data_IF_885705522108
#
_entry.id   IF_885705522108
#
_cell.length_a   1.000
_cell.length_b   1.000
_cell.length_c   1.000
_cell.angle_alpha   90.00
_cell.angle_beta   90.00
_cell.angle_gamma   90.00
#
_symmetry.space_group_name_H-M   'P 1'
#
loop_
_entity.id
_entity.type
_entity.pdbx_description
1 polymer ?
#
# COMPACT_ATOMS: atom_id res chain seq x y z
N UNK A 1 -29.80 1.71 -49.57
CA UNK A 1 -29.50 2.71 -48.55
C UNK A 1 -28.39 2.50 -47.44
N UNK A 2 -27.56 3.05 -47.99
CA UNK A 2 -26.12 2.41 -46.92
C UNK A 2 -26.05 2.84 -45.69
N UNK A 3 -26.05 2.95 -44.31
CA UNK A 3 -25.90 3.63 -43.07
C UNK A 3 -24.50 3.80 -42.87
N UNK A 4 -24.41 5.20 -42.86
CA UNK A 4 -22.68 6.03 -42.72
C UNK A 4 -22.81 5.26 -41.01
N UNK A 5 -21.68 4.68 -40.69
CA UNK A 5 -21.05 4.72 -39.83
C UNK A 5 -20.36 6.32 -38.87
N UNK A 6 -21.16 6.58 -37.89
CA UNK A 6 -20.38 7.67 -37.94
C UNK A 6 -18.95 7.74 -36.78
N UNK A 7 -18.36 8.48 -37.37
CA UNK A 7 -16.95 8.06 -36.74
C UNK A 7 -16.90 8.52 -35.33
N UNK A 8 -16.29 8.11 -34.30
CA UNK A 8 -16.20 8.12 -33.12
C UNK A 8 -15.33 9.38 -33.20
N UNK A 9 -15.62 10.48 -32.30
CA UNK A 9 -14.60 11.58 -32.36
C UNK A 9 -13.46 10.83 -31.35
N UNK A 10 -12.45 10.84 -31.52
CA UNK A 10 -11.08 10.14 -30.65
C UNK A 10 -11.00 11.01 -29.78
N UNK A 11 -11.42 10.95 -28.22
CA UNK A 11 -11.01 11.64 -27.47
C UNK A 11 -9.66 12.32 -27.38
N UNK A 12 -9.24 13.60 -27.45
CA UNK A 12 -7.32 14.08 -27.26
C UNK A 12 -6.90 12.95 -26.53
N UNK A 13 -5.65 12.61 -26.59
CA UNK A 13 -4.65 11.48 -26.02
C UNK A 13 -3.85 12.58 -24.72
N UNK A 14 -5.17 12.40 -23.31
CA UNK A 14 -4.54 13.39 -22.50
C UNK A 14 -2.90 12.74 -21.72
N UNK A 15 -1.83 13.14 -22.09
CA UNK A 15 -0.67 13.31 -21.92
C UNK A 15 -0.42 14.12 -20.38
N UNK A 16 -0.72 13.56 -19.02
CA UNK A 16 -0.27 14.49 -17.73
C UNK A 16 1.17 14.81 -17.50
N UNK A 17 1.23 16.03 -16.95
CA UNK A 17 2.57 16.72 -16.89
C UNK A 17 2.67 16.27 -15.09
N UNK A 18 3.84 16.76 -14.96
CA UNK A 18 4.50 16.59 -13.68
C UNK A 18 3.20 17.17 -12.87
N UNK A 19 3.08 18.74 -13.16
CA UNK A 19 2.06 19.60 -11.84
C UNK A 19 0.85 18.52 -12.06
N UNK A 20 0.19 18.30 -12.95
CA UNK A 20 -1.01 17.74 -12.85
C UNK A 20 -0.97 16.31 -11.93
N UNK A 21 0.22 15.50 -12.03
CA UNK A 21 0.31 14.71 -11.02
C UNK A 21 0.47 14.57 -9.74
N UNK A 22 1.11 15.78 -9.18
CA UNK A 22 1.84 15.96 -7.89
C UNK A 22 0.43 16.57 -7.40
N UNK A 23 -0.47 17.41 -8.32
CA UNK A 23 -1.95 18.07 -7.51
C UNK A 23 -2.81 16.29 -7.75
N UNK A 24 -2.66 15.45 -8.17
CA UNK A 24 -3.39 14.70 -8.44
C UNK A 24 -3.24 13.65 -7.05
N UNK A 25 -1.69 13.71 -6.69
CA UNK A 25 -1.06 12.95 -5.55
C UNK A 25 -1.38 13.34 -4.52
N UNK A 26 -1.51 15.17 -4.25
CA UNK A 26 -2.11 15.58 -3.30
C UNK A 26 -2.96 15.25 -3.13
N UNK A 27 -4.24 15.37 -3.90
CA UNK A 27 -5.56 14.97 -3.78
C UNK A 27 -5.70 13.64 -2.86
N UNK A 28 -5.10 12.58 -3.71
CA UNK A 28 -4.99 11.21 -2.88
C UNK A 28 -4.74 11.15 -1.38
N UNK A 29 -3.65 11.92 -0.99
CA UNK A 29 -2.99 11.76 0.29
C UNK A 29 -3.63 12.73 1.24
N UNK A 30 -5.19 13.47 0.76
CA UNK A 30 -5.71 14.31 1.74
C UNK A 30 -6.71 13.40 1.90
N UNK A 31 -7.10 12.63 0.96
CA UNK A 31 -8.66 11.52 1.17
C UNK A 31 -7.78 10.47 1.95
N UNK A 32 -6.62 10.36 2.66
CA UNK A 32 -6.25 9.31 3.73
C UNK A 32 -6.43 9.75 4.88
N UNK A 33 -6.92 9.13 5.77
CA UNK A 33 -7.15 9.48 7.23
C UNK A 33 -6.12 8.95 8.03
N UNK A 34 -5.25 7.74 8.00
CA UNK A 34 -4.00 6.88 8.32
C UNK A 34 -2.67 7.64 7.61
N UNK A 35 -2.02 8.26 9.05
CA UNK A 35 -0.49 8.79 8.08
C UNK A 35 0.18 7.73 8.03
N UNK A 36 0.42 6.43 8.34
CA UNK A 36 0.92 5.46 7.55
C UNK A 36 0.52 5.17 6.59
N UNK A 37 -1.14 5.13 6.13
CA UNK A 37 -1.35 4.96 4.60
C UNK A 37 -1.03 6.19 3.80
N UNK A 38 -1.01 7.46 4.04
CA UNK A 38 -0.05 8.38 3.49
C UNK A 38 1.17 8.47 3.18
N UNK A 39 2.02 7.93 4.24
CA UNK A 39 3.86 7.64 3.76
C UNK A 39 3.65 6.71 2.67
N UNK A 40 2.62 5.78 2.57
CA UNK A 40 2.79 4.23 2.13
C UNK A 40 2.22 4.88 0.59
N UNK A 41 1.27 5.20 0.66
CA UNK A 41 0.75 5.85 -0.86
C UNK A 41 1.78 6.69 -1.52
N UNK A 42 2.10 7.98 -0.46
CA UNK A 42 3.41 8.57 -0.98
C UNK A 42 4.42 8.50 -1.78
N UNK A 43 4.98 7.58 -1.21
CA UNK A 43 6.24 6.55 -1.89
C UNK A 43 6.10 5.96 -2.89
N UNK A 44 4.55 5.11 -3.11
CA UNK A 44 3.85 4.67 -4.42
C UNK A 44 3.79 4.97 -5.52
N UNK A 45 3.14 6.72 -5.22
CA UNK A 45 3.15 7.19 -6.47
C UNK A 45 3.97 8.01 -6.79
N UNK A 46 5.12 8.32 -5.98
CA UNK A 46 5.95 8.86 -6.15
C UNK A 46 6.97 8.24 -7.24
N UNK A 47 7.31 7.18 -6.63
CA UNK A 47 7.98 5.94 -7.81
C UNK A 47 7.64 5.89 -9.14
N UNK A 48 5.86 6.02 -9.26
CA UNK A 48 5.32 5.83 -10.49
C UNK A 48 5.27 6.97 -11.18
N UNK A 49 5.30 8.15 -10.51
CA UNK A 49 5.43 9.47 -11.30
C UNK A 49 7.12 9.37 -12.02
N UNK A 50 8.11 9.07 -11.05
CA UNK A 50 9.47 9.15 -11.48
C UNK A 50 9.43 8.13 -12.79
N UNK A 51 8.93 6.87 -12.65
CA UNK A 51 9.18 5.97 -13.77
C UNK A 51 8.31 6.53 -14.91
N UNK A 52 7.01 6.76 -14.48
CA UNK A 52 6.33 7.36 -15.38
C UNK A 52 7.03 8.60 -16.34
N UNK A 53 7.47 9.69 -16.16
CA UNK A 53 8.29 11.19 -16.72
C UNK A 53 9.68 10.65 -17.11
N UNK A 54 10.24 9.49 -16.28
CA UNK A 54 11.43 9.25 -17.41
C UNK A 54 10.96 8.39 -19.00
N UNK A 55 10.26 7.93 -19.08
CA UNK A 55 9.50 7.63 -20.31
C UNK A 55 8.66 8.26 -21.31
N UNK A 56 9.25 9.83 -21.93
CA UNK A 56 8.81 10.60 -22.01
C UNK A 56 7.33 10.08 -23.31
N UNK A 57 6.09 10.73 -23.59
CA UNK A 57 5.16 11.07 -24.23
C UNK A 57 4.07 9.98 -24.28
N UNK A 58 3.99 9.20 -22.84
CA UNK A 58 3.03 8.37 -22.77
C UNK A 58 1.56 9.14 -22.24
N UNK A 59 0.59 8.46 -22.63
CA UNK A 59 -0.54 8.65 -22.15
C UNK A 59 -0.73 7.66 -20.97
N UNK A 60 -1.49 8.73 -20.07
CA UNK A 60 -1.81 8.16 -18.76
C UNK A 60 -3.07 6.93 -18.88
N UNK A 61 -2.92 5.70 -19.27
CA UNK A 61 -4.02 4.74 -19.59
C UNK A 61 -3.59 3.49 -19.36
N UNK A 62 -4.35 2.47 -19.33
CA UNK A 62 -4.56 1.17 -19.49
C UNK A 62 -2.88 0.18 -19.90
N UNK A 63 -2.59 0.71 -20.89
CA UNK A 63 -0.83 0.00 -21.25
C UNK A 63 0.19 0.53 -20.54
N UNK A 64 0.42 1.56 -20.51
CA UNK A 64 1.41 2.20 -19.13
C UNK A 64 1.30 1.94 -18.00
N UNK A 65 0.05 1.62 -17.82
CA UNK A 65 0.10 1.20 -16.27
C UNK A 65 -0.08 -0.40 -16.16
N UNK A 66 -0.20 -1.00 -17.19
CA UNK A 66 0.03 -2.55 -17.03
C UNK A 66 1.92 -2.75 -17.38
N UNK A 67 2.55 -1.76 -18.38
CA UNK A 67 4.04 -1.55 -18.49
C UNK A 67 4.44 -1.45 -17.09
N UNK A 68 4.10 -0.57 -16.19
CA UNK A 68 4.39 -0.47 -14.98
C UNK A 68 4.53 -1.25 -14.02
N UNK A 69 3.72 -2.31 -14.25
CA UNK A 69 3.35 -3.54 -13.29
C UNK A 69 4.56 -4.54 -13.79
N UNK A 70 4.81 -4.98 -15.11
CA UNK A 70 6.13 -5.85 -15.63
C UNK A 70 6.95 -4.90 -15.29
N UNK A 71 7.05 -3.92 -15.41
CA UNK A 71 8.57 -3.69 -14.63
C UNK A 71 9.04 -3.47 -13.39
N UNK A 72 7.86 -3.52 -12.81
CA UNK A 72 7.92 -3.60 -10.78
C UNK A 72 8.06 -5.04 -10.81
N UNK A 73 7.92 -6.24 -11.24
CA UNK A 73 7.98 -7.84 -11.68
C UNK A 73 9.30 -8.15 -12.08
N UNK A 74 9.51 -7.75 -13.36
CA UNK A 74 11.69 -7.61 -13.88
C UNK A 74 11.94 -6.92 -12.57
N UNK A 75 11.97 -6.21 -11.96
CA UNK A 75 12.38 -5.98 -10.77
C UNK A 75 12.37 -6.93 -9.57
N UNK A 76 11.49 -7.81 -9.18
CA UNK A 76 11.19 -9.02 -8.62
C UNK A 76 10.87 -8.35 -7.48
N UNK A 77 10.07 -7.22 -7.26
CA UNK A 77 9.03 -7.20 -5.96
C UNK A 77 8.15 -8.15 -5.26
N UNK A 78 8.06 -8.27 -4.56
CA UNK A 78 6.88 -9.19 -3.87
C UNK A 78 5.46 -8.78 -4.38
N UNK A 79 4.31 -9.82 -4.69
CA UNK A 79 3.31 -9.48 -5.16
C UNK A 79 2.31 -8.77 -4.52
N UNK A 80 2.28 -8.40 -3.18
CA UNK A 80 1.82 -7.83 -1.81
C UNK A 80 2.47 -6.11 -2.84
N UNK A 81 3.48 -5.95 -2.26
CA UNK A 81 4.34 -4.33 -2.71
C UNK A 81 3.50 -4.30 -4.16
N UNK A 82 3.90 -5.36 -5.38
CA UNK A 82 3.21 -4.52 -6.89
C UNK A 82 1.82 -4.24 -6.45
N UNK A 83 1.05 -5.23 -5.70
CA UNK A 83 -0.81 -4.76 -6.09
C UNK A 83 -1.07 -3.52 -4.95
N UNK A 84 -0.03 -2.98 -4.08
CA UNK A 84 0.19 -2.17 -3.51
C UNK A 84 0.33 -0.77 -4.16
N UNK A 85 1.23 -0.86 -4.81
CA UNK A 85 1.57 0.46 -5.83
C UNK A 85 0.50 -0.11 -7.01
N UNK A 86 -0.06 -0.94 -7.43
CA UNK A 86 -1.09 -0.58 -8.34
C UNK A 86 -2.17 0.12 -7.98
N UNK A 87 -2.49 -0.27 -6.24
CA UNK A 87 -3.50 0.02 -5.61
C UNK A 87 -3.37 1.99 -5.26
N UNK A 88 -2.55 2.35 -5.12
CA UNK A 88 -2.08 3.88 -5.29
C UNK A 88 -1.88 4.17 -6.39
N UNK A 89 -1.56 4.00 -8.02
CA UNK A 89 -1.93 4.32 -9.26
C UNK A 89 -3.04 4.55 -9.69
N UNK A 90 -3.87 3.27 -9.23
CA UNK A 90 -5.30 3.62 -9.45
C UNK A 90 -6.09 4.37 -8.56
N UNK A 91 -5.88 4.84 -7.37
CA UNK A 91 -6.61 5.96 -7.11
C UNK A 91 -6.16 7.05 -7.36
N UNK A 92 -4.47 7.16 -7.91
CA UNK A 92 -4.44 8.51 -8.72
C UNK A 92 -4.75 8.80 -9.60
N UNK A 93 -5.21 7.99 -10.46
CA UNK A 93 -6.50 7.92 -11.93
C UNK A 93 -7.63 8.40 -11.84
N UNK A 94 -8.28 8.05 -10.34
CA UNK A 94 -9.42 8.30 -10.39
C UNK A 94 -9.53 10.06 -9.72
N UNK A 95 -8.73 10.22 -8.94
CA UNK A 95 -8.37 12.26 -8.43
C UNK A 95 -8.38 12.74 -9.76
N UNK A 96 -7.30 11.93 -10.38
CA UNK A 96 -7.67 12.73 -12.02
C UNK A 96 -8.52 12.92 -12.64
N UNK A 97 -9.15 11.80 -12.62
CA UNK A 97 -10.55 12.28 -13.20
C UNK A 97 -11.49 13.50 -12.65
N UNK A 98 -11.58 12.99 -11.23
CA UNK A 98 -12.18 13.76 -10.48
C UNK A 98 -12.00 15.56 -10.82
N UNK A 99 -10.45 15.93 -10.93
CA UNK A 99 -9.73 17.10 -11.34
C UNK A 99 -10.04 17.40 -12.49
N UNK A 100 -11.00 16.50 -13.68
CA UNK A 100 -11.17 16.79 -14.89
C UNK A 100 -9.90 16.66 -15.95
N UNK A 101 -8.55 16.24 -15.34
CA UNK A 101 -7.04 15.61 -15.81
C UNK A 101 -7.19 14.99 -16.81
N UNK A 102 -8.49 13.97 -16.33
CA UNK A 102 -8.31 12.60 -17.26
C UNK A 102 -9.78 12.16 -17.42
N UNK A 103 -10.05 11.54 -18.73
CA UNK A 103 -11.33 10.86 -18.82
C UNK A 103 -11.33 9.91 -17.69
N UNK A 104 -12.65 10.02 -17.20
CA UNK A 104 -13.14 8.96 -16.49
C UNK A 104 -13.31 7.33 -17.50
N UNK A 105 -13.27 7.48 -18.89
CA UNK A 105 -13.18 6.00 -19.09
C UNK A 105 -11.33 5.42 -19.07
N UNK A 106 -11.02 6.13 -19.00
CA UNK A 106 -9.05 6.08 -19.09
C UNK A 106 -9.12 5.69 -17.42
N UNK A 107 -10.07 6.28 -16.44
CA UNK A 107 -9.05 5.62 -15.12
C UNK A 107 -10.27 4.57 -14.71
N UNK A 108 -11.25 4.27 -15.76
CA UNK A 108 -11.99 3.26 -15.30
C UNK A 108 -11.28 2.33 -16.35
N UNK A 109 -10.39 2.38 -17.09
CA UNK A 109 -9.15 1.49 -18.30
C UNK A 109 -8.05 1.20 -17.27
N UNK A 110 -7.67 2.19 -16.25
CA UNK A 110 -6.97 1.35 -15.50
C UNK A 110 -6.81 0.94 -14.32
N UNK A 111 -8.72 1.32 -13.95
CA UNK A 111 -9.10 0.10 -13.08
C UNK A 111 -8.95 -1.36 -13.24
N UNK A 112 -8.86 -1.80 -14.44
CA UNK A 112 -8.92 -3.52 -15.24
C UNK A 112 -7.94 -3.53 -15.24
N UNK A 113 -6.91 -3.31 -14.64
CA UNK A 113 -4.48 -3.60 -14.79
C UNK A 113 -5.48 -4.62 -13.81
N UNK A 114 -4.96 -5.75 -14.59
CA UNK A 114 -4.99 -7.37 -13.03
C UNK A 114 -3.77 -7.12 -12.34
N UNK A 115 -3.54 -7.31 -10.75
CA UNK A 115 -2.21 -7.20 -10.34
C UNK A 115 -1.82 -9.07 -10.19
N UNK A 116 -0.38 -8.39 -9.53
CA UNK A 116 0.41 -9.98 -9.51
C UNK A 116 -0.23 -10.96 -8.98
N UNK A 117 -0.20 -11.77 -9.25
CA UNK A 117 -1.02 -13.27 -8.76
C UNK A 117 0.41 -13.46 -7.37
N UNK A 118 -0.54 -13.71 -6.07
CA UNK A 118 -0.06 -14.11 -5.27
C UNK A 118 0.51 -16.14 -4.87
N UNK A 119 1.57 -16.49 -5.37
CA UNK A 119 2.07 -18.04 -5.24
C UNK A 119 2.16 -17.99 -4.27
N UNK A 120 1.40 -19.64 -3.68
CA UNK A 120 1.58 -20.33 -2.15
C UNK A 120 0.82 -19.27 -0.80
N UNK A 121 0.20 -19.96 -0.28
CA UNK A 121 -0.03 -19.64 0.98
C UNK A 121 1.12 -19.40 1.90
N UNK A 122 1.13 -18.36 2.53
CA UNK A 122 2.53 -18.10 3.70
C UNK A 122 2.37 -18.86 4.47
N UNK A 123 3.04 -19.65 4.95
CA UNK A 123 2.90 -20.41 6.24
C UNK A 123 3.60 -19.80 6.78
N UNK A 124 2.75 -19.19 8.14
CA UNK A 124 3.36 -18.51 9.15
C UNK A 124 4.28 -19.12 9.89
N UNK A 125 5.27 -18.81 10.15
CA UNK A 125 6.06 -20.16 11.58
C UNK A 125 5.46 -19.41 12.63
N UNK A 126 4.20 -20.15 13.04
CA UNK A 126 3.61 -20.14 14.51
C UNK A 126 4.45 -20.93 15.34
N UNK A 127 4.49 -19.68 16.63
CA UNK A 127 4.73 -20.17 17.62
C UNK A 127 4.36 -20.84 18.25
N UNK A 128 4.70 -22.32 19.22
CA UNK A 128 4.39 -22.98 19.84
C UNK A 128 4.10 -22.84 21.19
N UNK A 129 3.34 -23.25 22.06
CA UNK A 129 3.39 -22.62 23.49
C UNK A 129 4.95 -22.97 24.40
N UNK A 130 5.66 -23.86 23.64
CA UNK A 130 7.11 -24.46 24.47
C UNK A 130 8.20 -23.73 23.63
N UNK A 131 7.86 -22.97 22.60
CA UNK A 131 8.62 -21.91 21.92
C UNK A 131 8.48 -20.35 22.58
N UNK A 132 7.20 -20.56 23.15
CA UNK A 132 6.71 -19.01 23.28
C UNK A 132 7.29 -18.83 24.93
N UNK A 133 7.58 -20.16 25.64
CA UNK A 133 8.44 -19.78 26.66
C UNK A 133 9.70 -19.69 27.13
N UNK A 134 10.12 -20.77 25.69
CA UNK A 134 11.95 -20.38 25.66
C UNK A 134 11.86 -19.03 25.46
N UNK A 135 11.14 -18.40 24.08
CA UNK A 135 11.51 -16.91 24.19
C UNK A 135 11.51 -16.18 25.18
N UNK A 136 10.80 -16.36 26.12
CA UNK A 136 10.42 -15.49 27.03
C UNK A 136 11.14 -15.72 28.27
N UNK A 137 12.07 -16.86 28.34
CA UNK A 137 13.25 -17.47 29.23
C UNK A 137 14.58 -16.36 28.54
N UNK A 138 14.49 -16.30 27.45
CA UNK A 138 15.94 -15.51 26.95
C UNK A 138 15.91 -13.83 27.21
N UNK A 139 14.97 -13.59 28.16
CA UNK A 139 14.91 -12.52 27.89
C UNK A 139 15.15 -12.09 30.06
N UNK A 140 14.90 -13.67 30.70
CA UNK A 140 14.74 -13.36 31.90
C UNK A 140 15.83 -12.94 32.63
N UNK A 141 16.89 -11.47 32.89
CA UNK A 141 17.54 -10.85 33.67
C UNK A 141 17.41 -10.12 34.83
N UNK A 142 18.08 -9.90 35.79
CA UNK A 142 17.87 -8.80 36.76
C UNK A 142 17.87 -7.45 35.91
N UNK A 143 18.52 -7.17 34.93
CA UNK A 143 18.65 -5.38 34.77
C UNK A 143 17.21 -5.09 33.95
N UNK A 144 17.05 -3.90 34.15
CA UNK A 144 16.11 -2.74 33.38
C UNK A 144 15.72 -3.34 32.27
N UNK A 145 17.01 -3.09 31.62
CA UNK A 145 16.32 -3.79 29.97
C UNK A 145 15.90 -5.28 29.82
N UNK A 146 16.49 -6.38 30.86
CA UNK A 146 15.61 -7.39 30.75
C UNK A 146 14.30 -7.46 31.31
N UNK A 147 14.20 -6.95 32.17
CA UNK A 147 12.89 -6.71 32.68
C UNK A 147 11.45 -5.83 31.70
N UNK A 148 11.97 -5.27 31.15
CA UNK A 148 11.34 -4.15 30.16
C UNK A 148 11.35 -5.19 28.93
N UNK A 149 12.36 -6.23 28.64
CA UNK A 149 12.44 -6.88 27.11
C UNK A 149 11.59 -8.06 27.20
N UNK A 150 11.25 -8.64 28.99
CA UNK A 150 10.25 -9.71 29.42
C UNK A 150 9.00 -9.53 29.34
N UNK A 151 8.66 -7.61 29.66
CA UNK A 151 7.40 -7.69 29.68
C UNK A 151 6.70 -7.32 28.39
N UNK A 152 7.56 -6.90 27.37
CA UNK A 152 7.07 -6.44 26.45
C UNK A 152 7.08 -8.01 25.33
N UNK A 153 8.01 -9.56 25.56
CA UNK A 153 7.35 -10.26 24.95
C UNK A 153 6.10 -10.51 25.40
N UNK A 154 6.04 -10.36 27.14
CA UNK A 154 4.93 -11.52 27.73
C UNK A 154 3.64 -10.39 27.17
N UNK A 155 3.56 -9.19 27.12
CA UNK A 155 1.99 -8.97 26.31
C UNK A 155 2.39 -9.20 24.84
N UNK A 156 3.05 -9.01 23.85
CA UNK A 156 2.96 -9.63 22.73
C UNK A 156 2.34 -11.14 22.51
N UNK A 157 3.09 -11.85 23.59
CA UNK A 157 2.74 -13.29 23.31
C UNK A 157 1.09 -13.59 23.86
N UNK A 158 0.51 -12.71 25.17
CA UNK A 158 -0.75 -13.20 26.36
C UNK A 158 -1.67 -11.92 25.48
N UNK A 159 -1.41 -10.97 24.97
CA UNK A 159 -2.49 -10.24 24.08
C UNK A 159 -2.81 -10.45 22.76
N UNK A 160 -1.11 -10.45 21.88
CA UNK A 160 -1.63 -10.79 20.73
C UNK A 160 -1.14 -9.17 20.17
N UNK A 161 -0.81 -7.98 20.30
CA UNK A 161 -0.88 -6.79 20.31
C UNK A 161 0.40 -6.73 19.02
N UNK A 162 -0.14 -5.58 18.52
CA UNK A 162 0.37 -4.72 17.09
C UNK A 162 1.48 -4.10 17.56
N UNK A 163 2.37 -4.13 16.87
CA UNK A 163 4.11 -3.21 17.55
C UNK A 163 2.96 -1.70 18.00
N UNK A 164 2.64 -1.49 17.41
CA UNK A 164 2.03 -0.09 17.65
C UNK A 164 1.03 0.32 18.69
N UNK A 165 0.69 -0.52 19.09
CA UNK A 165 -0.47 -0.58 19.99
C UNK A 165 0.35 -0.83 21.06
N UNK A 166 1.06 -2.22 21.34
CA UNK A 166 2.30 -1.78 22.28
C UNK A 166 2.98 -1.24 22.50
N UNK A 167 3.47 0.00 21.68
CA UNK A 167 3.95 1.39 22.03
C UNK A 167 3.39 2.93 22.39
N UNK A 168 2.18 2.50 22.10
CA UNK A 168 1.41 3.21 22.50
C UNK A 168 0.26 2.57 23.99
N UNK A 169 0.80 1.46 24.92
CA UNK A 169 0.68 1.45 25.90
C UNK A 169 1.32 2.07 27.25
N UNK A 170 0.53 2.53 28.45
CA UNK A 170 0.52 3.21 28.90
C UNK A 170 0.38 2.47 30.87
N UNK A 171 1.34 2.64 31.50
CA UNK A 171 0.64 1.85 32.71
C UNK A 171 -0.84 2.02 33.45
N UNK A 172 -1.08 3.11 32.83
CA UNK A 172 -2.85 3.22 33.24
C UNK A 172 -3.68 2.39 33.19
N UNK A 173 -3.03 2.04 31.63
CA UNK A 173 -3.96 1.10 30.62
C UNK A 173 -3.85 -0.30 31.09
N UNK A 174 -3.24 -0.78 32.17
CA UNK A 174 -3.04 -1.86 32.85
C UNK A 174 -3.84 -1.89 33.91
N UNK A 175 -5.20 -2.23 34.34
CA UNK A 175 -6.14 -3.03 35.28
C UNK A 175 -5.49 -4.33 35.79
N UNK A 176 -5.48 -4.19 37.42
CA UNK A 176 -5.24 -5.53 38.05
C UNK A 176 -6.66 -5.66 38.79
N UNK A 177 -6.91 -6.92 37.81
CA UNK A 177 -8.22 -7.41 38.71
C UNK A 177 -8.01 -8.35 39.40
N UNK A 178 -8.67 -8.57 40.84
CA UNK A 178 -8.08 -9.23 42.16
C UNK A 178 -8.57 -10.78 41.57
N UNK A 179 -9.77 -11.02 40.62
CA UNK A 179 -10.34 -12.70 40.38
C UNK A 179 -9.81 -13.05 39.07
N UNK A 180 -8.76 -13.75 38.83
CA UNK A 180 -8.71 -14.80 37.62
C UNK A 180 -7.09 -15.04 37.98
#
# INVERSE_FOLDING_TARGET
MAKSKAKRKRTPKHVLKLPDLEQSKSAVLNSLTSQSSQRTYDHAIREFIEWYCSEPRLAFNKTVVTRYRISLEQRRYASTTINLRLAAVRRLAYEAADCGLLSADLAAGIRRVKGAKRLGVPVGNWLTAELGKCLLLTSNGASLRSKRDYATLAILLGCGLRRAELTALRVEDIQQREEH
#
